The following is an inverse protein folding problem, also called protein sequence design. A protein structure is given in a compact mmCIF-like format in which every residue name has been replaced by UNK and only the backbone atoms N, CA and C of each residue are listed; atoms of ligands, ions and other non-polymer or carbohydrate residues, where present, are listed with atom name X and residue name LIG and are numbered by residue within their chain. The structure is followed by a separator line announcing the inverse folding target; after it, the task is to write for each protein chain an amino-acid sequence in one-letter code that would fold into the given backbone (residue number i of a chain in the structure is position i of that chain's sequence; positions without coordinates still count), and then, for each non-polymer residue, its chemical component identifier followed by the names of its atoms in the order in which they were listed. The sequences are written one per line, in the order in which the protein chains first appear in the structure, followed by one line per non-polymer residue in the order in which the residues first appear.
data_IF_047754423439
#
_entry.id   IF_047754423439
#
_cell.length_a   1.000
_cell.length_b   1.000
_cell.length_c   1.000
_cell.angle_alpha   90.00
_cell.angle_beta   90.00
_cell.angle_gamma   90.00
#
_symmetry.space_group_name_H-M   'P 1'
#
loop_
_entity.id
_entity.type
_entity.pdbx_description
1 polymer ?
#
# COMPACT_ATOMS: atom_id res chain seq x y z
N UNK A 1 -9.52 -1.88 -13.57
CA UNK A 1 -9.66 -2.82 -12.60
C UNK A 1 -9.90 -4.52 -12.55
N UNK A 2 -10.60 -4.75 -13.89
CA UNK A 2 -11.10 -6.35 -14.29
C UNK A 2 -9.24 -7.00 -14.78
N UNK A 3 -8.64 -6.21 -15.09
CA UNK A 3 -7.44 -6.79 -15.36
C UNK A 3 -6.35 -7.03 -14.36
N UNK A 4 -6.76 -6.42 -13.32
CA UNK A 4 -5.70 -6.20 -11.84
C UNK A 4 -6.05 -7.57 -11.47
N UNK A 5 -7.61 -7.74 -11.47
CA UNK A 5 -8.38 -8.59 -10.55
C UNK A 5 -7.97 -10.31 -11.47
N UNK A 6 -7.90 -10.44 -13.04
CA UNK A 6 -7.66 -11.59 -13.51
C UNK A 6 -6.04 -11.59 -13.44
N UNK A 7 -5.11 -10.70 -12.83
CA UNK A 7 -3.90 -10.75 -12.66
C UNK A 7 -3.53 -11.05 -11.13
N UNK A 8 -4.20 -10.57 -10.29
CA UNK A 8 -4.34 -11.34 -9.00
C UNK A 8 -5.14 -12.97 -8.76
N UNK A 9 -5.52 -13.22 -9.29
CA UNK A 9 -6.52 -14.62 -9.12
C UNK A 9 -5.27 -15.61 -9.79
N UNK A 10 -4.85 -15.22 -11.25
CA UNK A 10 -3.79 -16.21 -12.05
C UNK A 10 -2.71 -16.16 -11.02
N UNK A 11 -1.73 -15.29 -10.24
CA UNK A 11 -0.88 -15.19 -9.21
C UNK A 11 -1.33 -16.17 -8.25
N UNK A 12 -2.51 -16.16 -7.83
CA UNK A 12 -2.96 -16.98 -6.58
C UNK A 12 -3.24 -18.39 -6.74
N UNK A 13 -3.87 -19.10 -7.95
CA UNK A 13 -3.78 -19.98 -8.32
C UNK A 13 -2.44 -20.54 -8.90
N UNK A 14 -1.57 -19.91 -9.78
CA UNK A 14 0.15 -20.59 -9.90
C UNK A 14 0.77 -20.64 -8.65
N UNK A 15 0.64 -19.85 -7.73
CA UNK A 15 1.12 -20.08 -5.87
C UNK A 15 0.64 -21.54 -5.42
N UNK A 16 -0.20 -22.03 -5.90
CA UNK A 16 -0.94 -23.19 -5.67
C UNK A 16 -0.58 -24.47 -6.60
N UNK A 17 -0.24 -24.10 -8.18
CA UNK A 17 0.11 -25.03 -8.86
C UNK A 17 1.66 -24.70 -8.75
N UNK A 18 2.47 -24.47 -7.89
CA UNK A 18 3.70 -24.59 -7.25
C UNK A 18 5.03 -23.50 -7.19
N UNK A 19 3.90 -22.65 -7.38
CA UNK A 19 4.93 -20.78 -7.51
C UNK A 19 5.34 -20.80 -5.89
N UNK A 20 4.50 -20.90 -4.91
CA UNK A 20 4.89 -21.04 -3.41
C UNK A 20 5.79 -21.49 -3.12
N UNK A 21 7.02 -22.36 -3.59
CA UNK A 21 8.60 -22.25 -3.26
C UNK A 21 8.84 -20.94 -3.20
N UNK A 22 9.32 -20.65 -4.62
CA UNK A 22 10.18 -19.57 -5.33
C UNK A 22 9.45 -18.40 -4.72
N UNK A 23 7.97 -18.00 -3.89
CA UNK A 23 7.69 -17.23 -3.81
C UNK A 23 7.77 -17.42 -2.14
N UNK A 24 8.04 -18.27 -1.53
CA UNK A 24 8.20 -18.01 0.42
C UNK A 24 10.24 -17.92 -0.13
N UNK A 25 10.84 -18.32 -0.94
CA UNK A 25 12.11 -18.19 -0.78
C UNK A 25 12.26 -16.52 -1.28
N UNK A 26 11.45 -15.81 -2.05
CA UNK A 26 12.08 -14.33 -2.26
C UNK A 26 10.88 -13.03 -1.19
N UNK A 27 11.29 -12.13 -1.76
CA UNK A 27 10.72 -11.19 -0.76
C UNK A 27 9.72 -10.80 -2.05
N UNK A 28 8.12 -10.69 -1.20
CA UNK A 28 7.50 -9.90 -1.83
C UNK A 28 6.88 -11.01 -3.16
N UNK A 29 7.01 -12.10 -3.05
CA UNK A 29 6.60 -13.19 -4.20
C UNK A 29 7.94 -12.95 -5.37
N UNK A 30 9.00 -12.35 -5.26
CA UNK A 30 9.93 -12.09 -5.93
C UNK A 30 9.74 -11.10 -7.35
N UNK A 31 9.89 -11.66 -8.41
CA UNK A 31 9.90 -11.13 -9.59
C UNK A 31 7.97 -11.55 -9.82
N UNK A 32 7.52 -12.51 -9.71
CA UNK A 32 6.12 -12.79 -10.56
C UNK A 32 5.14 -12.20 -9.44
N UNK A 33 5.52 -12.07 -7.93
CA UNK A 33 4.97 -11.07 -7.05
C UNK A 33 4.74 -9.95 -7.40
N UNK A 34 5.69 -9.11 -8.14
CA UNK A 34 5.77 -8.16 -8.11
C UNK A 34 5.24 -7.33 -9.20
N UNK A 35 5.20 -8.23 -10.28
CA UNK A 35 4.39 -8.30 -11.72
C UNK A 35 3.07 -8.33 -11.80
N UNK A 36 2.52 -9.48 -11.07
CA UNK A 36 1.40 -10.22 -10.65
C UNK A 36 0.23 -9.67 -9.80
N UNK A 37 0.86 -9.03 -8.80
CA UNK A 37 0.67 -8.49 -7.51
C UNK A 37 0.97 -7.40 -6.95
N UNK A 38 1.62 -6.79 -6.93
CA UNK A 38 2.16 -5.48 -6.36
C UNK A 38 1.86 -4.53 -8.22
N UNK A 39 1.76 -4.91 -9.51
CA UNK A 39 1.58 -4.09 -10.58
C UNK A 39 -0.76 -4.12 -10.67
N UNK A 40 -1.02 -5.17 -10.24
CA UNK A 40 -2.37 -4.94 -9.83
C UNK A 40 -3.03 -4.14 -8.70
N UNK A 41 -1.92 -4.17 -7.87
CA UNK A 41 -2.25 -2.76 -6.21
C UNK A 41 -2.09 -1.61 -7.04
N UNK A 42 -0.74 -1.50 -7.87
CA UNK A 42 -1.03 -0.09 -8.48
C UNK A 42 -1.95 0.32 -9.27
N UNK A 43 -2.43 -0.75 -10.49
CA UNK A 43 -3.24 -0.57 -11.28
C UNK A 43 -5.14 0.17 -10.47
N UNK A 44 -5.22 -0.84 -9.51
CA UNK A 44 -6.34 -0.45 -8.44
C UNK A 44 -6.44 0.93 -7.90
N UNK A 45 -5.16 1.28 -7.82
CA UNK A 45 -4.57 2.63 -6.76
C UNK A 45 -5.09 3.66 -7.83
N UNK A 46 -4.50 3.62 -9.07
CA UNK A 46 -4.61 4.71 -10.01
C UNK A 46 -6.11 4.85 -10.48
N UNK A 47 -7.35 3.54 -10.74
CA UNK A 47 -8.57 3.31 -11.12
C UNK A 47 -9.32 4.17 -9.59
N UNK A 48 -8.66 4.21 -8.73
CA UNK A 48 -9.34 4.42 -7.41
C UNK A 48 -9.28 6.14 -7.10
N UNK A 49 -7.70 6.55 -7.57
CA UNK A 49 -7.18 7.55 -7.73
C UNK A 49 -8.23 8.65 -8.69
N UNK A 50 -8.45 8.46 -9.99
CA UNK A 50 -8.83 8.64 -11.27
C UNK A 50 -10.12 8.96 -10.70
N UNK A 51 -11.26 7.84 -10.24
CA UNK A 51 -12.25 8.20 -9.48
C UNK A 51 -12.78 8.99 -8.54
N UNK A 52 -12.32 9.70 -7.92
CA UNK A 52 -11.62 10.10 -6.76
C UNK A 52 -11.43 11.47 -6.95
N UNK A 53 -10.33 12.03 -8.18
CA UNK A 53 -9.71 13.09 -8.57
C UNK A 53 -10.30 13.53 -9.91
N UNK A 54 -10.53 12.46 -10.58
CA UNK A 54 -10.93 13.07 -12.12
C UNK A 54 -12.11 12.84 -12.62
N UNK A 55 -12.64 11.99 -11.90
CA UNK A 55 -14.30 12.03 -12.49
C UNK A 55 -14.78 12.84 -12.21
N UNK A 56 -15.67 14.06 -13.03
CA UNK A 56 -16.83 14.72 -13.10
C UNK A 56 -17.80 14.12 -12.99
N UNK A 57 -18.47 13.00 -13.42
CA UNK A 57 -20.01 12.76 -13.47
C UNK A 57 -20.25 12.28 -12.29
N UNK A 58 -19.43 12.16 -10.98
CA UNK A 58 -20.23 11.88 -9.68
C UNK A 58 -19.84 13.13 -8.80
N UNK A 59 -20.91 13.49 -8.08
CA UNK A 59 -21.37 14.07 -6.75
C UNK A 59 -19.63 13.43 -5.52
N UNK A 60 -18.85 14.43 -4.86
CA UNK A 60 -18.54 14.16 -3.92
C UNK A 60 -18.76 13.04 -2.98
N UNK A 61 -19.97 13.09 -2.58
CA UNK A 61 -20.72 12.24 -2.02
C UNK A 61 -20.55 10.91 -2.19
N UNK A 62 -21.11 10.99 -3.33
CA UNK A 62 -21.15 9.34 -4.65
C UNK A 62 -19.74 8.78 -4.95
N UNK A 63 -18.68 9.58 -4.64
CA UNK A 63 -17.25 9.42 -5.16
C UNK A 63 -16.92 8.88 -3.62
N UNK A 64 -16.62 9.18 -2.65
CA UNK A 64 -16.69 8.98 -1.34
C UNK A 64 -17.35 7.35 -0.75
N UNK A 65 -18.65 7.53 -1.59
CA UNK A 65 -19.70 6.11 -1.14
C UNK A 65 -18.93 5.12 -2.00
N UNK A 66 -18.66 4.89 -3.63
CA UNK A 66 -18.22 3.69 -4.26
C UNK A 66 -16.42 3.54 -3.69
N UNK A 67 -16.17 4.54 -3.28
CA UNK A 67 -14.86 4.44 -2.45
C UNK A 67 -14.86 4.15 -1.26
N UNK A 68 -15.72 3.54 -0.37
CA UNK A 68 -16.42 3.53 0.86
C UNK A 68 -16.88 1.95 0.89
N UNK A 69 -17.43 1.80 0.07
CA UNK A 69 -18.14 0.07 -0.45
C UNK A 69 -17.01 -0.09 -1.22
N UNK A 70 -15.73 0.28 -1.89
CA UNK A 70 -15.04 -0.71 -2.66
C UNK A 70 -14.05 -1.17 -1.47
N UNK A 71 -13.95 -0.27 -0.72
CA UNK A 71 -12.81 -0.70 0.85
C UNK A 71 -13.10 -1.95 1.52
N UNK A 72 -14.42 -1.93 2.15
CA UNK A 72 -15.22 -2.91 2.67
C UNK A 72 -15.64 -4.12 2.01
N UNK A 73 -16.20 -3.79 0.77
CA UNK A 73 -15.96 -5.44 -0.47
C UNK A 73 -14.31 -5.89 0.08
N UNK A 74 -13.53 -4.98 -0.29
CA UNK A 74 -12.00 -5.31 -0.03
C UNK A 74 -11.71 -6.09 0.92
N UNK A 75 -12.53 -5.92 1.41
CA UNK A 75 -11.68 -6.10 3.32
C UNK A 75 -12.33 -6.90 4.06
N UNK A 76 -13.37 -7.28 3.61
CA UNK A 76 -14.75 -8.35 4.11
C UNK A 76 -14.14 -9.44 3.02
N UNK A 77 -14.18 -9.37 2.00
CA UNK A 77 -13.99 -10.66 0.51
C UNK A 77 -12.85 -10.85 1.04
N UNK A 78 -11.74 -9.59 1.19
CA UNK A 78 -10.49 -10.58 1.15
C UNK A 78 -10.07 -11.94 2.82
N UNK A 79 -10.53 -10.96 4.17
CA UNK A 79 -10.78 -11.93 4.89
C UNK A 79 -11.71 -12.90 4.82
N UNK A 80 -12.89 -13.08 4.33
CA UNK A 80 -13.79 -14.40 3.64
C UNK A 80 -13.23 -15.20 2.85
N UNK A 81 -12.10 -14.94 1.75
CA UNK A 81 -11.43 -15.50 0.80
C UNK A 81 -10.13 -16.32 1.77
N UNK A 82 -9.76 -15.64 2.85
CA UNK A 82 -8.46 -16.08 3.71
C UNK A 82 -9.12 -17.70 4.79
N UNK A 83 -10.25 -18.15 4.36
CA UNK A 83 -10.34 -19.27 5.22
C UNK A 83 -10.50 -20.08 4.03
N UNK A 84 -10.27 -20.28 3.01
CA UNK A 84 -10.22 -20.92 2.18
C UNK A 84 -8.94 -21.47 2.19
N UNK A 85 -8.61 -22.87 2.46
CA UNK A 85 -7.32 -23.75 2.51
C UNK A 85 -6.37 -23.44 1.43
N UNK A 86 -5.32 -22.87 1.86
CA UNK A 86 -3.68 -22.02 1.10
C UNK A 86 -4.42 -20.93 0.90
N UNK A 87 -5.55 -19.81 0.78
CA UNK A 87 -5.53 -18.78 0.28
C UNK A 87 -5.22 -18.02 1.45
N UNK A 88 -4.64 -18.25 2.34
CA UNK A 88 -3.89 -17.56 3.54
C UNK A 88 -3.63 -16.40 3.59
N UNK A 89 -3.67 -14.81 4.28
CA UNK A 89 -2.87 -13.56 3.93
C UNK A 89 -1.62 -13.80 4.12
N UNK A 90 -0.75 -13.81 3.20
CA UNK A 90 0.64 -14.19 3.51
C UNK A 90 1.67 -12.37 2.64
N UNK A 91 2.06 -12.09 2.64
CA UNK A 91 3.11 -10.48 3.03
C UNK A 91 4.31 -10.95 2.01
N UNK A 92 5.06 -12.12 2.38
CA UNK A 92 6.02 -12.69 1.45
C UNK A 92 5.93 -12.90 0.24
N UNK A 93 4.53 -13.88 0.39
CA UNK A 93 4.69 -14.61 -0.96
C UNK A 93 3.55 -13.40 -1.57
N UNK A 94 3.12 -11.93 -1.24
CA UNK A 94 2.07 -11.32 -2.33
C UNK A 94 0.48 -11.59 -2.57
N UNK A 95 0.35 -12.92 -1.59
CA UNK A 95 -1.35 -13.20 -1.68
C UNK A 95 -1.72 -12.57 -2.26
N UNK A 96 -3.10 -13.00 -2.94
CA UNK A 96 -4.47 -12.63 -3.45
C UNK A 96 -5.00 -11.74 -2.35
N UNK A 97 -4.92 -12.05 -0.82
CA UNK A 97 -6.12 -12.13 0.39
C UNK A 97 -5.33 -10.87 0.95
N UNK A 98 -3.55 -11.10 0.91
CA UNK A 98 -2.63 -10.08 1.37
C UNK A 98 -3.29 -8.91 0.65
N UNK A 99 -3.17 -8.86 -0.39
CA UNK A 99 -3.21 -7.66 -1.14
C UNK A 99 -5.05 -7.08 -1.43
N UNK A 100 -5.66 -7.95 -1.28
CA UNK A 100 -7.62 -7.63 -1.38
C UNK A 100 -7.73 -6.79 0.47
N UNK A 101 -6.79 -7.44 1.26
CA UNK A 101 -7.33 -6.86 2.82
C UNK A 101 -6.65 -5.31 2.83
N UNK A 102 -5.26 -5.54 2.14
CA UNK A 102 -4.45 -4.34 2.64
C UNK A 102 -5.52 -3.31 1.58
N UNK A 103 -5.50 -3.36 0.45
CA UNK A 103 -6.52 -2.31 -0.44
C UNK A 103 -7.74 -2.23 0.70
N UNK A 104 -8.21 -2.62 0.90
CA UNK A 104 -9.60 -2.46 1.84
C UNK A 104 -9.31 -1.98 3.72
N UNK A 105 -8.44 -1.64 3.72
CA UNK A 105 -7.52 -1.10 4.97
C UNK A 105 -6.88 -0.15 4.98
N UNK A 106 -6.27 -0.01 3.90
CA UNK A 106 -5.92 1.39 3.53
C UNK A 106 -6.77 1.88 3.06
N UNK A 107 -7.86 1.71 2.14
CA UNK A 107 -9.02 3.08 1.59
C UNK A 107 -9.47 2.99 3.21
N UNK A 108 -10.15 2.25 3.84
CA UNK A 108 -10.92 2.67 5.10
C UNK A 108 -10.25 3.88 6.19
N UNK A 109 -9.20 3.16 5.77
CA UNK A 109 -7.88 4.61 7.20
C UNK A 109 -7.94 5.63 6.28
N UNK A 110 -7.95 5.97 4.92
CA UNK A 110 -7.58 6.76 3.91
C UNK A 110 -8.97 7.96 4.73
N UNK A 111 -10.19 7.34 4.69
CA UNK A 111 -11.31 8.24 5.68
C UNK A 111 -10.73 9.17 6.62
N UNK A 112 -9.99 8.52 7.53
CA UNK A 112 -9.42 9.27 8.43
C UNK A 112 -8.87 10.77 8.06
N UNK A 113 -8.46 9.93 7.10
CA UNK A 113 -7.23 11.44 6.59
C UNK A 113 -8.10 12.33 5.66
N UNK A 114 -9.03 11.86 5.25
CA UNK A 114 -9.93 12.95 4.22
C UNK A 114 -10.53 13.26 5.25
N UNK A 115 -11.40 13.46 6.15
CA UNK A 115 -11.79 13.64 7.42
C UNK A 115 -11.08 14.86 8.14
N UNK A 116 -9.73 14.85 8.39
CA UNK A 116 -8.78 15.40 8.86
C UNK A 116 -8.80 16.66 7.92
N UNK A 117 -8.63 15.78 6.51
CA UNK A 117 -8.44 17.46 6.01
C UNK A 117 -9.17 18.18 5.80
N UNK A 118 -10.67 17.29 5.46
CA UNK A 118 -11.98 18.02 5.34
C UNK A 118 -12.02 19.25 6.43
N UNK A 119 -11.73 18.87 7.77
CA UNK A 119 -11.78 19.84 9.31
C UNK A 119 -11.15 21.01 9.33
N UNK A 120 -9.82 20.48 8.99
CA UNK A 120 -8.47 21.46 9.25
C UNK A 120 -8.51 22.77 7.84
N UNK A 121 -8.98 22.14 7.06
CA UNK A 121 -8.74 22.30 5.39
C UNK A 121 -7.01 23.20 5.13
N UNK A 122 -5.73 23.00 5.88
CA UNK A 122 -4.87 22.96 5.92
C UNK A 122 -3.79 21.98 5.89
N UNK A 123 -2.73 22.09 5.03
CA UNK A 123 -1.75 20.85 4.88
C UNK A 123 -1.32 20.76 6.61
N UNK A 124 -1.06 19.47 6.46
CA UNK A 124 -0.28 18.92 7.73
C UNK A 124 0.59 18.43 7.02
N UNK A 125 2.10 19.47 7.55
CA UNK A 125 2.92 19.38 6.77
C UNK A 125 4.10 18.17 6.69
N UNK A 126 3.87 17.22 7.89
CA UNK A 126 4.10 15.95 7.71
C UNK A 126 3.50 14.90 6.58
N UNK A 127 2.02 14.92 6.39
CA UNK A 127 1.36 14.05 5.63
C UNK A 127 1.66 14.43 4.27
N UNK A 128 1.67 16.23 3.45
CA UNK A 128 1.86 16.51 2.85
C UNK A 128 3.21 16.40 2.16
N UNK A 129 4.11 16.22 3.02
CA UNK A 129 5.70 16.08 2.71
C UNK A 129 5.75 14.59 2.13
N UNK A 130 5.20 14.06 2.86
CA UNK A 130 5.13 12.16 2.59
C UNK A 130 4.10 11.63 1.50
N UNK A 131 3.10 12.72 1.13
CA UNK A 131 2.21 12.66 -0.03
C UNK A 131 2.88 13.30 -1.33
N UNK A 132 3.91 13.79 -1.34
CA UNK A 132 4.26 14.49 -2.16
C UNK A 132 6.05 13.96 -2.61
N UNK A 133 6.68 12.36 -1.77
CA UNK A 133 7.44 12.31 -2.06
C UNK A 133 7.43 10.63 -2.25
N UNK A 134 6.59 9.94 -1.78
CA UNK A 134 5.79 8.30 -1.59
C UNK A 134 7.19 7.10 -1.71
N UNK A 135 7.39 7.69 -3.23
CA UNK A 135 8.55 6.48 -3.71
C UNK A 135 10.31 6.58 -3.12
N UNK A 136 9.90 8.07 -3.08
CA UNK A 136 11.39 8.05 -2.66
C UNK A 136 11.76 8.28 -1.07
N UNK A 137 10.75 8.42 -0.17
CA UNK A 137 10.78 7.96 1.61
C UNK A 137 10.25 6.52 1.43
N UNK A 138 9.99 5.21 0.57
CA UNK A 138 10.03 4.32 0.60
C UNK A 138 11.28 3.76 0.38
N UNK A 139 12.29 3.99 -0.86
CA UNK A 139 13.58 3.83 -1.11
C UNK A 139 14.19 4.12 0.17
N UNK A 140 13.85 5.58 0.62
CA UNK A 140 14.99 5.53 2.40
C UNK A 140 14.77 4.66 3.31
N UNK A 141 13.41 4.01 3.36
CA UNK A 141 13.17 3.14 4.17
C UNK A 141 13.47 2.12 4.71
N UNK A 142 13.65 1.81 2.60
CA UNK A 142 14.39 0.29 2.77
C UNK A 142 16.19 0.18 2.79
N UNK A 143 16.34 1.67 2.37
CA UNK A 143 17.80 1.78 2.64
C UNK A 143 18.29 1.70 4.38
N UNK A 144 17.64 1.97 5.15
CA UNK A 144 17.63 2.56 6.11
C UNK A 144 17.61 1.14 6.92
N UNK A 145 16.34 0.34 6.46
CA UNK A 145 15.84 -1.31 7.19
C UNK A 145 17.08 -2.32 7.00
N UNK A 146 17.82 -1.97 5.77
CA UNK A 146 19.06 -2.88 5.69
C UNK A 146 20.17 -1.90 6.63
N UNK A 147 20.69 -0.97 6.61
CA UNK A 147 21.75 -0.72 7.42
C UNK A 147 21.50 -0.57 8.53
N UNK A 148 19.99 -0.46 9.36
CA UNK A 148 20.32 -0.80 10.66
C UNK A 148 20.36 -2.08 10.96
N UNK A 149 19.07 -3.14 10.40
CA UNK A 149 19.39 -4.63 10.14
C UNK A 149 20.30 -5.31 10.83
N UNK A 150 21.81 -5.11 9.86
CA UNK A 150 22.64 -5.44 10.23
C UNK A 150 23.50 -5.06 11.36
N UNK A 151 23.19 -4.04 11.99
CA UNK A 151 23.88 -3.32 13.36
C UNK A 151 23.06 -3.98 14.41
N UNK A 152 21.69 -4.16 14.65
CA UNK A 152 20.70 -4.51 15.36
C UNK A 152 20.12 -5.40 16.02
N UNK A 153 19.66 -6.47 14.64
CA UNK A 153 19.34 -7.31 14.32
C UNK A 153 17.32 -7.17 14.67
N UNK A 154 17.54 -8.16 14.03
CA UNK A 154 15.36 -8.10 13.88
C UNK A 154 14.40 -8.07 14.87
N UNK A 155 15.36 -8.71 16.31
CA UNK A 155 14.63 -8.84 17.06
C UNK A 155 13.82 -7.49 17.80
N UNK A 156 14.27 -6.02 17.92
CA UNK A 156 14.23 -4.68 18.08
C UNK A 156 13.14 -4.12 17.39
N UNK A 157 11.99 -4.68 17.02
CA UNK A 157 11.32 -3.80 16.15
C UNK A 157 10.81 -2.61 16.22
N UNK A 158 10.51 -2.25 17.69
CA UNK A 158 10.12 -1.02 18.09
C UNK A 158 11.15 0.06 18.26
N UNK A 159 12.09 -0.33 19.00
CA UNK A 159 13.25 0.65 19.35
C UNK A 159 14.06 0.92 18.14
N UNK A 160 13.96 0.19 17.10
CA UNK A 160 14.40 0.25 15.65
C UNK A 160 13.48 1.67 14.68
N UNK A 161 12.01 1.07 14.88
CA UNK A 161 10.74 1.39 14.21
C UNK A 161 10.86 3.07 14.49
N UNK A 162 10.90 3.18 15.62
CA UNK A 162 10.70 4.74 16.01
C UNK A 162 12.01 5.81 15.60
N UNK A 163 12.89 5.54 15.55
CA UNK A 163 14.26 6.46 15.32
C UNK A 163 13.92 6.46 13.85
N UNK A 164 13.44 5.45 13.05
CA UNK A 164 13.72 5.11 11.60
C UNK A 164 12.38 6.09 10.80
N UNK A 165 11.29 6.03 11.92
CA UNK A 165 10.15 6.79 11.34
C UNK A 165 10.58 8.12 11.37
N UNK A 166 11.10 9.11 12.94
CA UNK A 166 11.49 10.08 13.09
C UNK A 166 12.61 10.66 11.77
N UNK A 167 13.51 9.64 11.07
CA UNK A 167 14.86 9.84 10.29
C UNK A 167 13.92 10.03 9.43
N UNK A 168 13.22 9.49 8.60
CA UNK A 168 12.32 8.99 7.24
C UNK A 168 11.15 10.11 7.49
N UNK A 169 10.84 11.15 8.56
CA UNK A 169 9.83 12.00 9.00
C UNK A 169 10.80 13.05 8.81
N UNK A 170 11.75 13.63 9.01
CA UNK A 170 12.80 14.57 9.00
C UNK A 170 13.35 14.99 7.77
N UNK A 171 13.99 13.49 6.80
CA UNK A 171 14.02 13.91 5.53
C UNK A 171 12.68 14.59 4.72
N UNK A 172 11.81 14.11 4.55
CA UNK A 172 10.90 14.14 3.95
C UNK A 172 10.82 15.85 3.49
N UNK A 173 10.35 16.17 5.16
CA UNK A 173 10.30 17.60 5.55
C UNK A 173 11.63 18.53 4.98
N UNK A 174 12.78 18.21 4.50
CA UNK A 174 14.00 18.62 4.74
C UNK A 174 14.10 18.83 2.93
N UNK A 175 13.28 18.15 2.37
CA UNK A 175 13.31 17.52 1.03
C UNK A 175 12.09 18.62 0.58
N UNK A 176 11.07 18.34 1.19
CA UNK A 176 10.14 19.44 0.41
C UNK A 176 10.49 20.96 0.64
N UNK A 177 10.96 21.25 1.74
CA UNK A 177 11.69 22.64 1.88
C UNK A 177 12.44 22.98 0.76
N UNK A 178 13.12 22.20 0.37
CA UNK A 178 14.66 22.41 -0.40
C UNK A 178 13.83 22.34 -1.80
N UNK A 179 12.59 22.45 -2.29
CA UNK A 179 11.70 22.55 -3.51
C UNK A 179 12.57 21.14 -4.24
N UNK A 180 12.85 20.17 -4.04
CA UNK A 180 13.68 19.10 -4.59
C UNK A 180 12.56 17.68 -4.98
N UNK A 181 10.86 17.83 -4.28
CA UNK A 181 9.92 17.41 -4.58
C UNK A 181 9.46 17.51 -5.45
N UNK A 182 9.34 16.48 -6.69
CA UNK A 182 8.47 16.91 -7.72
C UNK A 182 6.91 17.26 -6.76
N UNK A 183 6.31 18.83 -7.46
CA UNK A 183 5.19 19.66 -6.95
C UNK A 183 4.22 18.62 -8.64
N UNK A 184 3.29 17.86 -7.67
CA UNK A 184 2.29 17.15 -8.38
C UNK A 184 1.37 18.05 -8.90
#
# INVERSE_FOLDING_TARGET
AIIASGMLIFYQIMLYLGWREYAIASVHGGILGTILGFSALMIYATCLGELLILNEDYTEKKKYQIYAIFGIICFVGGLLISFIPEWYANKRQGTLTYIIISIGVSILLSFIFIGIDKKFQKPIIVLDSYGKSPFLIYIIAILLEFLISDIIGYEMDLLVGIPMIALITIIAIFLDKKGKIIKL
#
